data_IF_677872137853
#
_entry.id   IF_677872137853
#
_cell.length_a   1.000
_cell.length_b   1.000
_cell.length_c   1.000
_cell.angle_alpha   90.00
_cell.angle_beta   90.00
_cell.angle_gamma   90.00
#
_symmetry.space_group_name_H-M   'P 1'
#
loop_
_entity.id
_entity.type
_entity.pdbx_description
1 polymer ?
#
# COMPACT_ATOMS: atom_id res chain seq x y z
N UNK A 1 13.21 -47.86 16.74
CA UNK A 1 13.56 -47.12 16.82
C UNK A 1 12.49 -45.98 15.86
N UNK A 2 11.78 -44.69 16.80
CA UNK A 2 10.92 -43.57 16.55
C UNK A 2 12.21 -42.56 15.73
N UNK A 3 12.21 -42.73 14.51
CA UNK A 3 12.29 -41.19 13.97
C UNK A 3 12.13 -39.95 14.21
N UNK A 4 12.53 -39.06 15.39
CA UNK A 4 12.60 -37.93 15.51
C UNK A 4 12.17 -36.34 14.03
N UNK A 5 11.29 -36.64 13.57
CA UNK A 5 11.32 -35.60 12.55
C UNK A 5 11.39 -34.30 13.12
N UNK A 6 13.13 -33.66 13.41
CA UNK A 6 13.13 -32.38 13.12
C UNK A 6 12.31 -31.49 12.39
N UNK A 7 11.54 -31.15 13.27
CA UNK A 7 10.86 -29.61 12.80
C UNK A 7 11.99 -28.73 11.89
N UNK A 8 12.04 -28.59 11.19
CA UNK A 8 12.92 -27.65 10.44
C UNK A 8 12.04 -26.35 10.87
N UNK A 9 13.18 -25.31 12.00
CA UNK A 9 12.50 -23.78 12.53
C UNK A 9 12.84 -23.14 11.33
N UNK A 10 11.50 -22.99 10.55
CA UNK A 10 11.26 -21.71 9.37
C UNK A 10 11.59 -20.83 10.07
N UNK A 11 12.67 -20.00 8.93
CA UNK A 11 13.04 -18.43 9.37
C UNK A 11 11.89 -17.69 9.20
N UNK A 12 11.50 -17.28 10.16
CA UNK A 12 10.15 -16.02 9.60
C UNK A 12 10.98 -15.11 8.96
N UNK A 13 10.10 -14.53 8.59
CA UNK A 13 10.41 -13.11 7.34
C UNK A 13 10.25 -12.35 8.32
N UNK A 14 11.10 -10.78 7.79
CA UNK A 14 10.91 -9.68 8.28
C UNK A 14 10.06 -9.09 9.01
N UNK A 15 8.87 -8.98 7.97
CA UNK A 15 7.36 -8.40 8.09
C UNK A 15 6.80 -9.55 9.36
N UNK A 16 6.72 -10.27 9.01
CA UNK A 16 6.74 -11.63 10.35
C UNK A 16 7.53 -11.43 11.64
N UNK A 17 8.59 -11.29 11.59
CA UNK A 17 9.35 -10.18 13.31
C UNK A 17 8.36 -9.01 13.43
N UNK A 18 8.16 -7.80 12.43
CA UNK A 18 7.94 -6.49 12.40
C UNK A 18 6.14 -6.98 13.45
N UNK A 19 5.64 -7.82 12.79
CA UNK A 19 4.09 -8.45 13.34
C UNK A 19 4.88 -8.82 14.77
N UNK A 20 5.00 -10.16 15.11
CA UNK A 20 5.47 -10.52 16.26
C UNK A 20 5.88 -9.87 17.28
N UNK A 21 6.80 -8.72 16.78
CA UNK A 21 7.34 -7.77 18.03
C UNK A 21 5.63 -6.72 18.15
N UNK A 22 5.22 -6.00 17.56
CA UNK A 22 3.79 -5.20 17.69
C UNK A 22 3.17 -5.77 18.70
N UNK A 23 2.55 -6.75 18.05
CA UNK A 23 1.56 -7.63 18.47
C UNK A 23 1.92 -8.25 19.92
N UNK A 24 3.16 -8.68 20.35
CA UNK A 24 4.26 -8.93 21.58
C UNK A 24 3.84 -8.04 22.64
N UNK A 25 4.34 -6.71 22.17
CA UNK A 25 4.33 -5.51 22.44
C UNK A 25 2.66 -5.04 23.78
N UNK A 26 1.71 -5.24 22.63
CA UNK A 26 0.40 -5.02 22.89
C UNK A 26 -0.78 -6.18 22.88
N UNK A 27 -0.59 -7.75 24.34
CA UNK A 27 -0.96 -8.21 23.42
C UNK A 27 -3.08 -8.23 23.75
N UNK A 28 -3.59 -7.12 23.91
CA UNK A 28 -4.90 -6.81 24.14
C UNK A 28 -5.29 -6.34 23.08
N UNK A 29 -4.43 -6.68 22.15
CA UNK A 29 -5.27 -5.76 20.75
C UNK A 29 -6.06 -6.49 20.14
N UNK A 30 -6.05 -7.77 20.44
CA UNK A 30 -7.75 -8.77 19.94
C UNK A 30 -8.88 -8.00 20.67
N UNK A 31 -8.92 -8.07 21.83
CA UNK A 31 -10.33 -7.74 22.62
C UNK A 31 -10.58 -5.78 22.13
N UNK A 32 -9.87 -4.88 21.90
CA UNK A 32 -9.81 -3.73 21.49
C UNK A 32 -10.35 -3.90 20.69
N UNK A 33 -10.07 -4.65 19.54
CA UNK A 33 -10.52 -4.58 18.15
C UNK A 33 -11.87 -5.18 17.74
N UNK A 34 -11.95 -6.38 18.80
CA UNK A 34 -13.75 -7.12 19.19
C UNK A 34 -14.00 -5.52 19.74
N UNK A 35 -14.22 -4.83 20.83
CA UNK A 35 -14.69 -4.18 21.64
C UNK A 35 -15.32 -3.23 20.62
N UNK A 36 -14.17 -2.49 19.68
CA UNK A 36 -14.19 -1.80 18.52
C UNK A 36 -15.43 -1.88 17.63
N UNK A 37 -15.20 -3.32 17.04
CA UNK A 37 -16.02 -3.98 15.93
C UNK A 37 -17.76 -3.72 16.37
N UNK A 38 -17.69 -4.47 17.78
CA UNK A 38 -18.85 -4.98 18.07
C UNK A 38 -19.80 -3.39 18.90
N UNK A 39 -18.93 -2.29 19.18
CA UNK A 39 -19.42 -0.89 19.32
C UNK A 39 -19.60 -0.03 18.07
N UNK A 40 -19.72 -0.81 17.16
CA UNK A 40 -19.50 0.38 15.69
C UNK A 40 -21.19 0.45 15.55
N UNK A 41 -21.42 1.62 15.06
CA UNK A 41 -22.74 2.10 15.09
C UNK A 41 -23.84 1.46 15.98
N UNK A 42 -23.33 2.33 17.42
CA UNK A 42 -23.90 2.03 18.82
C UNK A 42 -23.19 3.02 19.37
N UNK A 43 -22.24 2.81 20.01
CA UNK A 43 -21.83 3.56 21.11
C UNK A 43 -20.73 4.30 20.50
N UNK A 44 -19.94 4.32 19.48
CA UNK A 44 -18.97 4.52 18.30
C UNK A 44 -19.39 5.52 17.26
N UNK A 45 -18.89 6.28 15.85
CA UNK A 45 -19.51 6.32 14.87
C UNK A 45 -19.64 5.07 14.15
N UNK A 46 -20.32 4.48 13.21
CA UNK A 46 -20.36 3.56 11.91
C UNK A 46 -18.99 4.02 10.84
N UNK A 47 -18.18 2.93 10.33
CA UNK A 47 -17.40 3.24 9.41
C UNK A 47 -17.56 2.25 8.33
N UNK A 48 -17.06 2.83 6.98
CA UNK A 48 -16.71 1.62 6.22
C UNK A 48 -16.54 0.24 5.73
N UNK A 49 -16.51 -0.13 5.39
CA UNK A 49 -16.42 -2.15 5.34
C UNK A 49 -14.99 -2.31 5.50
N UNK A 50 -14.54 -0.95 4.55
CA UNK A 50 -12.86 -1.28 3.52
C UNK A 50 -12.13 -0.94 4.81
N UNK A 51 -12.59 -0.14 5.90
CA UNK A 51 -11.57 0.50 6.60
C UNK A 51 -11.77 -1.08 7.94
N UNK A 52 -10.82 -1.63 8.53
CA UNK A 52 -11.16 -2.65 9.78
C UNK A 52 -11.59 -2.40 11.11
N UNK A 53 -10.68 -0.95 11.84
CA UNK A 53 -10.55 -0.43 12.63
C UNK A 53 -10.05 0.96 12.44
N UNK A 54 -10.89 1.97 12.52
CA UNK A 54 -10.19 3.39 12.44
C UNK A 54 -9.38 3.73 13.25
N UNK A 55 -7.86 4.37 13.15
CA UNK A 55 -6.56 4.45 13.94
C UNK A 55 -7.09 4.90 15.10
N UNK A 56 -8.06 5.76 15.45
CA UNK A 56 -8.87 5.87 16.24
C UNK A 56 -9.16 4.94 18.18
N UNK A 57 -9.96 3.93 17.40
CA UNK A 57 -10.13 2.85 18.58
C UNK A 57 -8.69 2.61 19.23
N UNK A 58 -7.36 2.69 18.75
CA UNK A 58 -6.17 2.66 19.36
C UNK A 58 -5.80 2.94 19.88
N UNK A 59 -6.35 4.55 20.05
CA UNK A 59 -6.05 5.36 21.29
C UNK A 59 -5.93 5.23 22.77
N UNK A 60 -7.21 4.25 23.30
CA UNK A 60 -7.40 4.07 25.00
C UNK A 60 -6.27 3.16 25.29
N UNK A 61 -5.34 2.46 24.17
CA UNK A 61 -3.90 1.44 24.46
C UNK A 61 -2.53 2.30 25.25
N UNK A 62 -2.62 3.91 24.58
CA UNK A 62 -1.54 5.00 24.64
C UNK A 62 -2.35 5.61 25.53
N UNK A 63 -3.51 6.36 25.47
CA UNK A 63 -4.03 7.34 25.64
C UNK A 63 -5.17 7.67 26.86
N UNK A 64 -4.44 6.76 27.85
CA UNK A 64 -5.65 6.43 29.11
C UNK A 64 -6.46 7.73 29.54
N UNK A 65 -5.75 8.75 29.41
CA UNK A 65 -6.29 9.83 29.98
C UNK A 65 -6.81 10.71 28.56
N UNK A 66 -6.69 10.41 27.54
CA UNK A 66 -7.36 11.44 26.32
C UNK A 66 -5.80 11.90 25.77
N UNK A 67 -5.88 12.47 24.50
CA UNK A 67 -4.60 13.05 24.15
C UNK A 67 -4.12 14.32 24.53
N UNK A 68 -3.06 14.60 25.29
CA UNK A 68 -2.44 15.85 25.46
C UNK A 68 -1.35 16.00 24.62
N UNK A 69 -1.94 17.29 23.98
CA UNK A 69 -0.32 18.05 22.90
C UNK A 69 0.62 18.52 23.54
N UNK A 70 0.76 18.00 24.61
CA UNK A 70 1.68 19.00 25.97
C UNK A 70 2.92 17.31 26.33
N UNK A 71 2.27 16.17 25.53
CA UNK A 71 2.42 14.96 26.67
C UNK A 71 4.08 15.03 25.40
N UNK A 72 5.28 14.66 25.88
CA UNK A 72 6.84 15.12 25.38
C UNK A 72 7.01 13.36 24.67
N UNK A 73 6.30 12.04 24.82
CA UNK A 73 5.76 11.43 24.31
C UNK A 73 4.69 10.93 23.34
N UNK A 74 3.90 12.04 22.90
CA UNK A 74 2.73 11.77 21.89
C UNK A 74 3.46 11.18 20.66
N UNK A 75 4.60 12.01 20.00
CA UNK A 75 5.25 11.25 19.15
C UNK A 75 5.07 10.09 18.72
N UNK A 76 5.99 9.39 19.55
CA UNK A 76 6.30 8.19 19.73
C UNK A 76 5.12 7.53 20.10
N UNK A 77 4.36 7.39 21.30
CA UNK A 77 2.45 6.97 21.29
C UNK A 77 2.20 6.81 19.77
N UNK A 78 1.90 8.23 18.84
CA UNK A 78 1.07 8.20 17.73
C UNK A 78 1.71 7.34 16.79
N UNK A 79 2.79 6.79 16.97
CA UNK A 79 4.01 5.51 15.75
C UNK A 79 3.31 4.28 15.93
N UNK A 80 2.45 4.47 17.34
CA UNK A 80 2.74 2.82 17.93
C UNK A 80 1.13 2.49 17.63
N UNK A 81 0.57 3.54 17.23
CA UNK A 81 -0.92 3.32 17.27
C UNK A 81 -0.93 3.37 15.61
N UNK A 82 -0.25 4.07 15.01
CA UNK A 82 0.41 3.50 13.11
C UNK A 82 0.44 2.43 12.95
N UNK A 83 1.41 1.86 13.74
CA UNK A 83 1.72 0.34 13.92
C UNK A 83 0.49 -0.26 13.81
N UNK A 84 0.11 -0.25 15.17
CA UNK A 84 -1.22 -1.20 15.68
C UNK A 84 -2.13 -1.09 14.47
N UNK A 85 -2.32 0.24 14.00
CA UNK A 85 -3.90 0.28 12.93
C UNK A 85 -3.27 -0.42 11.50
N UNK A 86 -1.61 -0.43 11.02
CA UNK A 86 -1.55 -1.37 9.87
C UNK A 86 -1.35 -3.06 10.35
N UNK A 87 -0.47 -3.17 11.65
CA UNK A 87 -0.26 -4.79 11.55
C UNK A 87 -1.07 -5.32 12.28
N UNK A 88 -2.47 -4.83 12.71
CA UNK A 88 -3.40 -5.78 13.18
C UNK A 88 -4.01 -6.34 12.04
N UNK A 89 -4.88 -5.76 11.00
CA UNK A 89 -5.38 -6.01 9.87
C UNK A 89 -4.59 -6.94 9.11
N UNK A 90 -3.33 -6.49 9.32
CA UNK A 90 -2.43 -7.35 7.81
C UNK A 90 -2.06 -8.65 9.04
N UNK A 91 -2.10 -8.88 10.01
CA UNK A 91 -1.97 -10.34 10.42
C UNK A 91 -3.08 -11.16 10.30
N UNK A 92 -4.12 -10.71 10.12
CA UNK A 92 -5.12 -11.71 9.45
C UNK A 92 -5.28 -11.94 8.41
N UNK A 93 -4.72 -11.70 7.53
CA UNK A 93 -4.42 -12.15 6.38
C UNK A 93 -3.09 -12.25 6.09
N UNK A 94 -2.11 -12.05 6.19
CA UNK A 94 -0.53 -11.85 6.39
C UNK A 94 -0.01 -12.34 4.66
N UNK A 95 -0.63 -10.92 3.90
CA UNK A 95 0.09 -10.54 2.40
C UNK A 95 0.77 -10.18 2.34
N UNK A 96 2.17 -10.84 1.39
CA UNK A 96 3.19 -10.00 0.79
C UNK A 96 2.87 -9.91 -0.46
N UNK A 97 3.47 -8.46 -1.33
CA UNK A 97 2.78 -8.51 -2.60
C UNK A 97 4.37 -8.16 -2.69
N UNK A 98 4.89 -9.01 -3.21
CA UNK A 98 6.12 -8.25 -4.01
C UNK A 98 6.52 -7.95 -5.38
N UNK A 99 6.68 -6.87 -5.74
CA UNK A 99 6.93 -6.10 -7.28
C UNK A 99 8.53 -6.54 -7.32
N UNK A 100 8.33 -6.79 -9.11
CA UNK A 100 9.50 -6.61 -9.51
C UNK A 100 9.90 -6.04 -9.81
N UNK A 101 11.56 -5.41 -9.89
CA UNK A 101 12.01 -4.41 -10.55
C UNK A 101 11.65 -3.80 -11.39
N UNK A 102 11.68 -4.65 -12.62
CA UNK A 102 11.54 -3.70 -13.81
C UNK A 102 9.92 -3.16 -13.70
N UNK A 103 9.35 -3.84 -13.42
CA UNK A 103 7.45 -3.36 -13.21
C UNK A 103 7.53 -2.25 -12.07
N UNK A 104 7.79 -2.03 -11.27
CA UNK A 104 8.41 -1.06 -10.29
C UNK A 104 8.78 0.44 -11.20
N UNK A 105 9.90 0.27 -11.53
CA UNK A 105 10.29 0.98 -12.23
C UNK A 105 9.40 1.49 -13.47
N UNK A 106 9.18 0.86 -14.51
CA UNK A 106 7.89 1.22 -15.56
C UNK A 106 7.00 1.91 -15.08
N UNK A 107 5.99 1.46 -13.95
CA UNK A 107 4.88 2.19 -13.27
C UNK A 107 5.33 3.74 -13.00
N UNK A 108 6.56 3.64 -11.90
CA UNK A 108 6.98 5.24 -12.00
C UNK A 108 6.71 5.84 -13.36
N UNK A 109 7.67 5.82 -13.96
CA UNK A 109 7.79 6.19 -15.43
C UNK A 109 6.38 6.24 -16.45
N UNK A 110 5.96 5.65 -16.18
CA UNK A 110 4.07 5.68 -16.38
C UNK A 110 3.44 7.05 -16.67
N UNK A 111 3.05 7.33 -17.37
CA UNK A 111 2.33 8.76 -17.58
C UNK A 111 0.71 8.10 -17.35
N UNK A 112 0.06 8.86 -15.71
CA UNK A 112 -0.70 8.95 -15.53
C UNK A 112 -1.86 9.58 -16.23
N UNK A 113 -3.14 8.99 -17.20
CA UNK A 113 -3.50 9.51 -17.92
C UNK A 113 -4.43 10.25 -17.04
N UNK A 114 -5.23 11.74 -17.14
CA UNK A 114 -5.95 12.53 -16.49
C UNK A 114 -6.81 11.82 -15.73
N UNK A 115 -6.88 12.26 -14.17
CA UNK A 115 -8.06 12.44 -13.74
C UNK A 115 -8.07 10.79 -12.79
N UNK A 116 -7.45 9.63 -12.64
CA UNK A 116 -7.69 8.13 -11.89
C UNK A 116 -8.61 8.58 -10.70
N UNK A 117 -9.29 8.66 -10.05
CA UNK A 117 -10.53 8.79 -9.31
C UNK A 117 -9.42 7.94 -7.60
N UNK A 118 -9.21 8.84 -6.62
CA UNK A 118 -9.09 7.81 -5.46
C UNK A 118 -9.47 7.22 -5.08
N UNK A 119 -10.85 6.97 -5.41
CA UNK A 119 -11.73 5.79 -5.35
C UNK A 119 -11.08 4.11 -5.63
N UNK A 120 -10.57 4.31 -6.41
CA UNK A 120 -9.73 3.30 -6.62
C UNK A 120 -8.90 2.35 -5.78
N UNK A 121 -8.70 3.18 -5.10
CA UNK A 121 -7.65 2.94 -3.72
C UNK A 121 -8.46 1.99 -2.85
N UNK A 122 -9.76 1.61 -3.13
CA UNK A 122 -11.26 1.12 -2.55
C UNK A 122 -11.00 -0.49 -2.84
N UNK A 123 -10.08 -0.18 -3.91
CA UNK A 123 -10.16 -1.93 -4.20
C UNK A 123 -8.80 -2.75 -3.48
N UNK A 124 -8.00 -2.30 -2.68
CA UNK A 124 -7.35 -2.84 -1.96
C UNK A 124 -7.39 -4.43 -1.56
N UNK A 125 -6.90 -5.59 -1.99
CA UNK A 125 -7.05 -6.60 -1.57
C UNK A 125 -7.66 -7.37 -0.41
N UNK A 126 -6.52 -6.67 0.65
CA UNK A 126 -7.11 -6.51 2.71
C UNK A 126 -7.32 -5.47 2.65
N UNK A 127 -7.95 -5.56 4.37
CA UNK A 127 -8.02 -4.17 5.15
C UNK A 127 -6.55 -3.68 5.25
N UNK A 128 -5.59 -4.60 5.24
CA UNK A 128 -3.73 -4.61 5.22
C UNK A 128 -3.34 -5.18 3.76
N UNK A 129 -2.01 -5.17 3.33
CA UNK A 129 -1.23 -5.51 2.71
C UNK A 129 0.20 -4.93 2.96
N UNK A 130 1.29 -6.12 2.80
CA UNK A 130 2.79 -5.45 3.01
C UNK A 130 3.25 -5.41 1.37
N UNK A 131 3.65 -4.40 0.62
CA UNK A 131 4.24 -4.19 -0.23
C UNK A 131 5.46 -4.42 -0.33
N UNK A 132 6.27 -5.43 -0.29
CA UNK A 132 8.13 -4.96 -0.89
C UNK A 132 8.37 -4.71 -2.48
N UNK A 133 9.21 -3.83 -1.63
CA UNK A 133 9.76 -2.82 -3.51
C UNK A 133 10.80 -3.55 -3.76
N UNK A 134 11.74 -3.49 -4.88
CA UNK A 134 13.01 -3.84 -5.39
C UNK A 134 14.03 -2.48 -4.30
N UNK A 135 14.95 -3.83 -4.30
CA UNK A 135 16.44 -2.86 -3.37
C UNK A 135 16.41 -1.87 -3.76
N UNK A 136 16.45 -0.60 -3.00
CA UNK A 136 17.40 0.49 -3.12
C UNK A 136 16.58 1.23 -4.13
N UNK A 137 14.76 0.90 -4.82
CA UNK A 137 14.20 1.92 -5.15
C UNK A 137 13.62 3.11 -3.92
N UNK A 138 13.84 2.99 -2.57
CA UNK A 138 13.55 3.94 -1.69
C UNK A 138 15.13 3.31 -1.15
N UNK A 139 15.97 4.20 -1.18
CA UNK A 139 17.27 3.81 -0.10
C UNK A 139 16.86 3.25 1.55
N UNK A 140 17.56 2.51 2.08
CA UNK A 140 17.10 1.84 3.07
C UNK A 140 15.61 1.29 3.17
N UNK A 141 14.55 1.59 2.64
CA UNK A 141 13.50 0.87 2.57
C UNK A 141 13.04 -0.39 2.10
N UNK A 142 12.78 -1.40 2.63
CA UNK A 142 11.98 -2.80 2.72
C UNK A 142 11.09 -2.78 1.77
N UNK A 143 10.04 -1.82 1.80
CA UNK A 143 8.83 -1.96 1.57
C UNK A 143 7.64 -1.03 2.62
N UNK A 144 6.50 -1.47 2.38
CA UNK A 144 5.61 -0.73 3.71
C UNK A 144 4.33 -1.69 3.81
N UNK A 145 3.34 -1.65 4.74
CA UNK A 145 2.38 -1.55 5.43
C UNK A 145 1.17 -0.79 4.67
N UNK A 146 -0.04 -1.08 3.71
CA UNK A 146 -0.61 0.21 3.14
C UNK A 146 -2.03 -0.73 3.59
N UNK A 147 -3.30 0.42 4.07
CA UNK A 147 -4.15 0.35 4.42
C UNK A 147 -5.25 1.70 4.42
N UNK A 148 -6.31 1.35 4.63
CA UNK A 148 -7.27 2.05 4.49
C UNK A 148 -7.57 3.06 5.74
N UNK A 149 -7.70 3.86 6.32
CA UNK A 149 -8.38 4.62 7.58
C UNK A 149 -9.77 5.50 7.04
N UNK A 150 -10.40 5.59 7.97
CA UNK A 150 -11.08 6.71 7.75
C UNK A 150 -10.91 8.04 9.20
N UNK A 151 -11.02 9.06 8.80
CA UNK A 151 -11.50 10.11 10.44
C UNK A 151 -12.26 11.27 9.78
N UNK A 152 -13.24 11.08 10.40
CA UNK A 152 -14.32 12.15 10.55
C UNK A 152 -14.74 11.89 9.03
N UNK A 153 -14.86 10.88 9.04
CA UNK A 153 -15.74 10.87 7.24
C UNK A 153 -14.99 11.34 6.09
N UNK A 154 -13.51 11.13 6.44
CA UNK A 154 -12.72 11.45 5.24
C UNK A 154 -11.65 10.51 5.33
N UNK A 155 -11.64 9.57 4.43
CA UNK A 155 -10.97 8.43 4.01
C UNK A 155 -9.80 8.07 3.54
N UNK A 156 -8.79 8.32 4.49
CA UNK A 156 -7.42 8.57 4.14
C UNK A 156 -6.82 6.58 3.64
N UNK A 157 -5.85 7.03 3.13
CA UNK A 157 -4.92 5.63 2.22
C UNK A 157 -3.47 6.18 3.09
N UNK A 158 -3.26 5.25 3.88
CA UNK A 158 -2.14 4.90 4.82
C UNK A 158 -1.37 3.94 4.62
N UNK A 159 0.11 4.77 4.80
CA UNK A 159 1.04 3.76 4.48
C UNK A 159 2.23 3.86 5.34
N UNK A 160 2.92 2.71 6.21
CA UNK A 160 3.98 2.71 7.13
C UNK A 160 5.07 2.10 6.41
N UNK A 161 6.11 2.74 6.25
CA UNK A 161 7.12 2.23 5.32
C UNK A 161 8.14 1.61 6.72
N UNK A 162 8.88 -0.09 6.12
CA UNK A 162 9.57 -0.19 6.56
C UNK A 162 10.89 -0.08 6.40
N UNK A 163 11.76 0.54 7.37
CA UNK A 163 13.46 0.33 7.26
C UNK A 163 14.23 0.07 7.87
N UNK A 164 15.57 -0.36 7.18
CA UNK A 164 16.60 -1.16 8.32
C UNK A 164 16.70 -0.19 9.62
N UNK A 165 17.12 0.96 9.55
CA UNK A 165 17.95 1.10 10.27
C UNK A 165 17.33 2.49 10.83
N UNK A 166 15.90 2.84 10.77
CA UNK A 166 15.01 3.82 11.33
C UNK A 166 14.11 3.22 11.95
N UNK A 167 13.42 4.09 12.62
CA UNK A 167 11.54 3.87 13.29
C UNK A 167 11.05 3.63 11.60
N UNK A 168 9.68 3.01 12.00
CA UNK A 168 8.75 3.03 10.39
C UNK A 168 8.28 4.37 10.52
N UNK A 169 7.84 4.67 9.19
CA UNK A 169 7.47 6.02 9.10
C UNK A 169 6.20 6.10 8.57
N UNK A 170 5.16 6.77 9.20
CA UNK A 170 3.64 7.02 8.68
C UNK A 170 3.27 7.77 7.71
N UNK A 171 2.80 8.11 6.57
CA UNK A 171 2.67 8.74 5.28
C UNK A 171 0.95 8.67 5.18
N UNK A 172 0.41 9.12 4.87
CA UNK A 172 -0.79 9.14 4.61
C UNK A 172 -1.24 10.21 3.21
N UNK A 173 -2.62 9.72 2.72
CA UNK A 173 -2.54 10.48 1.79
C UNK A 173 -4.40 10.62 1.74
N UNK A 174 -5.47 11.82 1.70
CA UNK A 174 -6.15 11.98 2.08
C UNK A 174 -7.05 12.12 0.50
N UNK A 175 -8.46 11.01 0.90
CA UNK A 175 -9.02 11.04 -0.29
C UNK A 175 -10.40 11.66 0.15
N UNK A 176 -11.07 11.57 -1.36
CA UNK A 176 -12.12 12.07 -1.44
C UNK A 176 -12.92 12.07 -3.09
N UNK A 177 -13.71 13.16 -3.04
CA UNK A 177 -14.29 13.47 -4.79
C UNK A 177 -13.94 13.87 -5.18
N UNK A 178 -12.62 13.06 -5.97
CA UNK A 178 -11.24 13.65 -6.28
C UNK A 178 -10.49 12.79 -7.09
N UNK A 179 -9.55 13.39 -7.89
CA UNK A 179 -8.23 12.36 -8.03
C UNK A 179 -7.56 12.46 -7.51
N UNK A 180 -6.01 11.43 -7.52
CA UNK A 180 -5.33 11.65 -7.60
C UNK A 180 -4.29 12.22 -7.21
N UNK A 181 -4.67 12.99 -8.57
CA UNK A 181 -3.53 14.55 -8.31
C UNK A 181 -3.96 15.30 -7.88
N UNK A 182 -5.02 15.31 -7.57
CA UNK A 182 -5.84 16.42 -6.94
C UNK A 182 -5.36 16.36 -5.26
N UNK A 183 -5.65 14.96 -5.14
CA UNK A 183 -5.26 14.43 -3.72
C UNK A 183 -3.32 14.79 -3.32
N UNK A 184 -2.87 14.83 -4.01
CA UNK A 184 -1.20 15.01 -4.07
C UNK A 184 -1.16 16.81 -4.33
N UNK A 185 -1.75 17.32 -4.71
CA UNK A 185 -1.86 19.06 -4.71
C UNK A 185 -2.27 19.17 -3.51
N UNK A 186 -3.64 18.96 -2.78
CA UNK A 186 -3.96 19.09 -1.40
C UNK A 186 -2.71 18.40 -0.45
N UNK A 187 -2.38 17.33 -0.69
CA UNK A 187 -1.26 17.02 0.50
C UNK A 187 0.24 17.84 0.19
N UNK A 188 0.16 18.69 -0.79
CA UNK A 188 1.73 19.47 -1.19
C UNK A 188 1.03 21.07 -0.28
N UNK A 189 -0.30 21.43 -0.21
CA UNK A 189 -1.08 22.35 0.10
C UNK A 189 -1.39 22.37 1.77
N UNK A 190 -1.53 21.17 2.26
CA UNK A 190 -1.45 20.80 3.34
C UNK A 190 -0.30 20.78 4.28
N UNK A 191 0.72 20.20 3.79
CA UNK A 191 1.85 21.02 4.60
C UNK A 191 2.70 22.07 4.56
N UNK A 192 1.92 22.98 3.57
CA UNK A 192 2.64 24.55 3.26
C UNK A 192 1.63 25.04 4.74
N UNK A 193 0.43 25.15 4.78
CA UNK A 193 -0.44 25.24 5.79
C UNK A 193 0.04 24.57 7.05
N UNK A 194 0.46 23.62 7.28
CA UNK A 194 1.18 23.28 8.72
C UNK A 194 2.33 24.04 9.10
N UNK A 195 2.81 24.92 8.63
CA UNK A 195 4.57 24.98 8.07
C UNK A 195 4.51 26.10 7.63
N UNK A 196 3.45 27.55 8.01
CA UNK A 196 3.48 28.64 7.46
C UNK A 196 4.33 29.77 9.05
N UNK A 197 5.68 29.19 8.75
CA UNK A 197 6.46 29.94 9.85
C UNK A 197 7.42 30.49 8.78
N UNK A 198 7.37 32.19 8.96
CA UNK A 198 8.30 32.56 7.99
C UNK A 198 9.91 32.86 8.73
N UNK A 199 10.79 31.44 9.22
CA UNK A 199 11.56 31.60 10.18
C UNK A 199 12.37 30.01 9.64
N UNK A 200 12.01 29.11 8.93
CA UNK A 200 12.77 27.73 9.08
C UNK A 200 12.59 27.06 7.80
N UNK A 201 13.11 27.40 6.22
CA UNK A 201 12.83 27.23 4.96
C UNK A 201 13.92 25.77 4.84
N UNK A 202 15.07 25.53 5.10
CA UNK A 202 16.12 24.70 4.73
C UNK A 202 15.26 23.47 5.59
N UNK A 203 15.44 23.33 6.33
CA UNK A 203 15.09 21.68 7.30
C UNK A 203 13.44 21.49 6.63
N UNK A 204 12.52 22.59 5.91
CA UNK A 204 11.27 21.67 5.86
C UNK A 204 11.17 21.40 4.60
N UNK A 205 12.30 21.95 3.69
CA UNK A 205 12.93 21.47 2.26
C UNK A 205 13.03 19.48 2.20
N UNK A 206 13.37 19.42 3.31
CA UNK A 206 14.53 18.44 3.41
C UNK A 206 13.27 17.24 3.75
N UNK A 207 11.99 17.36 4.47
CA UNK A 207 11.24 16.99 5.07
C UNK A 207 9.76 16.99 3.84
N UNK A 208 9.77 17.81 3.33
CA UNK A 208 8.82 18.14 2.17
C UNK A 208 9.19 17.25 1.13
N UNK A 209 10.88 16.71 0.19
CA UNK A 209 10.85 16.29 -0.46
C UNK A 209 10.88 14.78 0.00
N UNK A 210 10.87 14.00 0.76
CA UNK A 210 11.16 12.90 0.87
C UNK A 210 9.44 12.26 0.86
N UNK A 211 8.50 12.92 1.14
CA UNK A 211 7.35 12.44 1.21
C UNK A 211 7.04 11.99 0.14
N UNK A 212 6.89 13.72 -0.58
CA UNK A 212 6.09 13.50 -1.90
C UNK A 212 6.77 12.80 -3.42
N UNK A 213 8.43 12.81 -2.65
CA UNK A 213 8.84 11.46 -3.68
C UNK A 213 8.34 9.94 -3.15
N UNK A 214 8.62 9.58 -1.93
CA UNK A 214 7.56 8.83 -1.90
C UNK A 214 6.20 8.27 -2.06
N UNK A 215 5.51 9.06 -2.24
CA UNK A 215 4.19 9.15 -2.60
C UNK A 215 4.13 9.07 -4.13
N UNK A 216 5.02 9.60 -4.66
CA UNK A 216 5.41 9.67 -6.60
C UNK A 216 5.88 7.74 -6.21
N UNK A 217 6.86 7.58 -5.99
CA UNK A 217 7.42 6.30 -6.32
C UNK A 217 6.08 4.88 -5.67
N UNK A 218 5.67 5.11 -4.78
CA UNK A 218 4.84 4.07 -3.65
C UNK A 218 3.03 4.38 -4.24
N UNK A 219 2.66 4.87 -4.92
CA UNK A 219 1.35 5.16 -5.21
C UNK A 219 1.13 4.15 -6.68
N UNK A 220 2.11 4.21 -7.90
CA UNK A 220 1.91 3.67 -9.09
C UNK A 220 1.88 2.65 -8.50
N UNK A 221 2.58 1.58 -7.72
CA UNK A 221 2.52 0.42 -7.04
C UNK A 221 1.29 -0.31 -6.35
N UNK A 222 0.79 0.67 -5.44
CA UNK A 222 -0.74 0.75 -5.03
C UNK A 222 -2.23 0.77 -6.02
N UNK A 223 -1.64 1.58 -6.81
CA UNK A 223 -3.10 1.68 -8.11
C UNK A 223 -2.51 0.46 -8.49
N UNK A 224 -1.36 -0.13 -9.16
CA UNK A 224 -0.88 -1.59 -9.82
C UNK A 224 -1.79 -2.72 -9.17
N UNK A 225 -1.64 -2.66 -7.77
CA UNK A 225 -2.45 -3.87 -7.15
C UNK A 225 -4.05 -3.54 -7.27
N UNK A 226 -4.34 -2.51 -7.55
CA UNK A 226 -5.52 -2.39 -7.05
C UNK A 226 -6.15 -2.43 -8.79
N UNK A 227 -5.41 -2.70 -9.81
CA UNK A 227 -5.92 -2.61 -11.33
C UNK A 227 -6.38 -4.07 -11.42
N UNK A 228 -7.28 -3.82 -12.24
CA UNK A 228 -8.23 -5.44 -12.61
C UNK A 228 -7.45 -6.59 -13.34
N UNK A 229 -6.39 -5.44 -14.36
CA UNK A 229 -5.69 -6.57 -14.84
C UNK A 229 -3.73 -6.50 -14.24
N UNK A 230 -3.94 -6.17 -12.93
CA UNK A 230 -2.88 -7.12 -12.22
C UNK A 230 -2.27 -8.31 -12.90
N UNK A 231 -1.27 -8.12 -12.61
CA UNK A 231 -0.13 -9.55 -12.54
C UNK A 231 -0.29 -10.37 -11.18
N UNK A 232 -0.85 -10.79 -10.55
CA UNK A 232 -0.35 -11.16 -9.46
C UNK A 232 -0.92 -13.11 -9.24
N UNK A 233 0.85 -13.66 -9.41
CA UNK A 233 0.54 -14.63 -8.93
C UNK A 233 1.28 -15.37 -7.93
N UNK A 234 1.12 -16.62 -7.17
CA UNK A 234 1.34 -17.35 -5.84
C UNK A 234 1.18 -18.43 -5.70
N UNK A 235 1.64 -18.83 -4.20
CA UNK A 235 1.20 -20.32 -4.19
C UNK A 235 0.11 -20.91 -4.20
N UNK A 236 -1.27 -20.66 -4.25
CA UNK A 236 -2.17 -20.80 -5.02
C UNK A 236 -2.95 -19.60 -5.03
N UNK A 237 -4.82 -19.98 -5.75
CA UNK A 237 -5.52 -18.90 -6.96
C UNK A 237 -5.30 -17.71 -5.83
N UNK A 238 -5.46 -16.88 -6.63
CA UNK A 238 -5.43 -15.22 -6.16
C UNK A 238 -6.83 -15.05 -5.56
N UNK A 239 -7.63 -15.08 -6.67
CA UNK A 239 -9.21 -15.06 -5.88
C UNK A 239 -9.83 -15.37 -4.79
N UNK A 240 -9.48 -17.04 -4.69
CA UNK A 240 -9.74 -17.61 -4.10
C UNK A 240 -8.88 -17.28 -2.87
N UNK A 241 -7.88 -16.69 -2.22
CA UNK A 241 -7.30 -16.00 -1.55
C UNK A 241 -8.17 -14.69 -1.22
N UNK A 242 -8.67 -13.84 -1.75
CA UNK A 242 -8.97 -12.02 -1.68
C UNK A 242 -10.13 -12.61 -1.12
N UNK A 243 -11.24 -14.01 -1.82
CA UNK A 243 -12.83 -14.33 -0.98
C UNK A 243 -12.58 -14.38 0.30
N UNK A 244 -11.39 -15.04 0.69
CA UNK A 244 -11.46 -15.96 1.90
C UNK A 244 -10.73 -14.16 3.12
N UNK A 245 -10.01 -13.60 2.42
CA UNK A 245 -9.30 -12.71 3.45
C UNK A 245 -9.52 -11.16 3.07
N UNK A 246 -10.67 -10.77 2.76
CA UNK A 246 -11.22 -9.46 2.57
C UNK A 246 -11.52 -8.54 3.23
N UNK A 247 -12.73 -9.78 3.86
CA UNK A 247 -13.35 -9.15 5.23
C UNK A 247 -13.52 -10.68 6.01
N UNK A 248 -12.87 -10.66 7.17
CA UNK A 248 -12.98 -11.47 7.90
C UNK A 248 -14.22 -10.76 8.88
N UNK A 249 -15.28 -12.40 9.49
CA UNK A 249 -16.23 -11.94 9.92
C UNK A 249 -15.76 -11.32 11.50
N UNK A 250 -16.40 -10.72 12.49
CA UNK A 250 -15.80 -10.29 14.00
C UNK A 250 -15.59 -11.41 14.77
N UNK A 251 -16.54 -12.46 14.91
CA UNK A 251 -15.92 -13.87 15.74
C UNK A 251 -15.00 -14.23 15.00
N UNK A 252 -13.90 -14.56 13.85
CA UNK A 252 -13.40 -15.46 13.18
C UNK A 252 -11.92 -14.34 13.13
N UNK A 253 -11.53 -12.89 14.04
CA UNK A 253 -10.21 -12.89 14.27
C UNK A 253 -9.10 -13.80 14.91
N UNK A 254 -8.40 -14.27 13.99
CA UNK A 254 -7.47 -14.94 14.34
C UNK A 254 -6.35 -14.65 13.65
N UNK A 255 -5.15 -14.60 13.95
CA UNK A 255 -3.99 -14.40 13.18
C UNK A 255 -3.86 -15.30 12.17
N UNK A 256 -3.58 -15.18 10.48
CA UNK A 256 -3.11 -16.01 9.53
C UNK A 256 -1.66 -17.12 10.18
N UNK A 257 -1.79 -18.07 10.44
CA UNK A 257 -0.54 -19.17 10.65
C UNK A 257 0.68 -18.96 9.51
N UNK A 258 0.74 -18.49 8.37
CA UNK A 258 1.53 -18.35 7.57
C UNK A 258 1.49 -17.06 6.63
N UNK A 259 2.26 -16.67 6.61
CA UNK A 259 2.95 -15.35 5.33
C UNK A 259 2.64 -16.04 4.36
N UNK A 260 2.01 -15.26 2.97
CA UNK A 260 1.71 -15.07 1.98
C UNK A 260 2.25 -14.41 1.35
N UNK A 261 3.45 -15.23 -0.03
CA UNK A 261 4.10 -14.35 -0.58
C UNK A 261 3.12 -14.31 -2.30
N UNK A 262 2.76 -13.31 -2.85
CA UNK A 262 2.40 -13.06 -4.29
C UNK A 262 3.77 -12.43 -5.21
N UNK A 263 3.77 -12.99 -6.24
CA UNK A 263 4.72 -12.38 -6.84
C UNK A 263 4.03 -11.26 -7.78
N UNK A 264 4.11 -10.32 -7.92
CA UNK A 264 3.64 -9.31 -8.90
C UNK A 264 4.23 -8.65 -9.71
N UNK A 265 3.63 -8.69 -11.23
CA UNK A 265 4.54 -8.84 -12.39
C UNK A 265 5.85 -9.57 -12.71
N UNK A 266 5.72 -10.98 -12.70
CA UNK A 266 6.40 -11.60 -12.90
C UNK A 266 6.68 -11.60 -14.30
N UNK A 267 6.39 -11.86 -15.32
CA UNK A 267 6.00 -12.53 -16.71
C UNK A 267 6.01 -11.42 -17.07
N UNK A 268 5.22 -10.20 -16.25
CA UNK A 268 5.08 -8.65 -17.15
C UNK A 268 6.67 -7.84 -16.86
N UNK A 269 7.36 -8.00 -16.05
CA UNK A 269 8.72 -8.14 -15.65
C UNK A 269 9.92 -8.27 -16.30
N UNK A 270 10.08 -10.05 -16.63
CA UNK A 270 10.45 -10.86 -17.75
C UNK A 270 10.61 -10.34 -19.23
N UNK A 271 8.96 -9.59 -19.48
CA UNK A 271 8.81 -8.91 -20.78
C UNK A 271 9.09 -7.89 -20.79
N UNK A 272 8.99 -6.55 -19.77
CA UNK A 272 10.01 -5.35 -19.85
C UNK A 272 11.41 -5.10 -19.83
N UNK A 273 12.06 -6.32 -19.03
CA UNK A 273 13.38 -6.77 -19.13
C UNK A 273 13.62 -6.87 -20.70
N UNK A 274 13.29 -7.75 -21.66
CA UNK A 274 13.77 -8.09 -22.31
C UNK A 274 13.35 -7.09 -23.79
N UNK A 275 12.52 -6.64 -23.51
CA UNK A 275 11.99 -5.41 -24.39
C UNK A 275 13.02 -4.32 -24.15
N UNK A 276 13.31 -3.56 -22.83
CA UNK A 276 14.23 -2.79 -22.82
C UNK A 276 15.68 -2.81 -23.57
N UNK A 277 16.51 -4.04 -22.95
CA UNK A 277 16.97 -4.97 -23.87
C UNK A 277 17.16 -4.56 -25.44
N UNK A 278 16.17 -5.26 -25.88
CA UNK A 278 15.91 -5.06 -27.65
C UNK A 278 16.22 -3.27 -28.04
N UNK A 279 15.79 -2.10 -26.92
CA UNK A 279 15.76 -1.25 -27.71
C UNK A 279 17.02 -1.02 -28.23
N UNK A 280 17.83 -0.95 -26.69
CA UNK A 280 19.12 -0.10 -26.21
C UNK A 280 19.90 -0.28 -27.54
N UNK A 281 19.60 -1.47 -28.59
CA UNK A 281 20.89 -1.95 -29.75
C UNK A 281 20.66 -1.77 -30.93
N UNK A 282 19.11 -1.38 -30.85
CA UNK A 282 19.16 -0.54 -32.80
C UNK A 282 18.83 0.68 -33.16
N UNK A 283 20.39 1.13 -33.48
CA UNK A 283 20.66 1.61 -34.37
C UNK A 283 20.96 1.26 -35.80
N UNK A 284 19.48 2.10 -36.43
CA UNK A 284 19.02 1.63 -37.71
C UNK A 284 18.43 2.45 -38.65
N UNK A 285 19.38 2.98 -39.92
CA UNK A 285 18.99 3.16 -41.14
C UNK A 285 17.36 3.62 -41.47
N UNK A 286 17.29 4.47 -42.00
CA UNK A 286 16.18 5.44 -42.73
C UNK A 286 15.83 4.37 -44.48
N UNK A 287 14.92 3.96 -43.89
CA UNK A 287 13.83 3.36 -44.98
C UNK A 287 12.30 2.96 -44.44
N UNK A 288 12.10 2.14 -43.34
CA UNK A 288 10.87 1.77 -42.54
C UNK A 288 10.29 2.37 -42.13
N UNK A 289 8.84 2.19 -41.37
CA UNK A 289 8.17 3.45 -40.63
C UNK A 289 8.75 3.01 -39.22
N UNK A 290 9.47 4.12 -38.68
CA UNK A 290 10.50 3.80 -37.43
C UNK A 290 9.81 3.26 -36.58
N UNK A 291 10.86 2.57 -35.90
CA UNK A 291 10.53 0.97 -34.58
C UNK A 291 10.21 2.29 -33.30
N UNK A 292 8.70 1.99 -33.04
CA UNK A 292 8.72 3.28 -32.00
C UNK A 292 7.71 2.83 -30.88
N UNK A 293 7.86 3.25 -29.60
CA UNK A 293 7.52 2.84 -28.52
C UNK A 293 6.19 3.82 -28.24
N UNK A 294 4.83 2.41 -28.39
CA UNK A 294 4.25 3.07 -27.63
C UNK A 294 3.96 3.01 -25.63
N UNK A 295 3.63 4.11 -25.34
CA UNK A 295 4.24 4.42 -24.12
C UNK A 295 3.49 3.54 -23.20
N UNK A 296 4.39 3.00 -21.89
CA UNK A 296 3.01 2.21 -20.54
C UNK A 296 2.26 3.76 -20.28
N UNK A 297 0.88 3.13 -19.75
CA UNK A 297 0.40 4.62 -19.58
C UNK A 297 -1.14 3.34 -18.64
N UNK A 298 -1.60 4.18 -18.00
CA UNK A 298 -2.94 4.21 -17.39
C UNK A 298 -4.31 4.10 -17.82
N UNK A 299 -5.30 3.58 -17.45
CA UNK A 299 -7.09 3.15 -17.94
C UNK A 299 -7.61 3.14 -17.17
N UNK A 300 -8.96 4.42 -16.98
CA UNK A 300 -9.71 4.12 -15.89
C UNK A 300 -11.01 4.25 -16.78
N UNK A 301 -11.93 3.54 -16.52
CA UNK A 301 -13.60 3.53 -17.15
C UNK A 301 -14.64 3.24 -16.12
N UNK A 302 -15.54 3.67 -16.37
CA UNK A 302 -16.98 3.10 -15.29
C UNK A 302 -17.39 1.83 -16.42
N UNK A 303 -17.98 1.18 -15.30
CA UNK A 303 -18.89 0.07 -15.99
C UNK A 303 -20.00 -0.20 -15.10
N UNK A 304 -21.27 -0.97 -15.91
CA UNK A 304 -22.80 -0.83 -14.70
C UNK A 304 -23.35 0.36 -15.16
N UNK A 305 -24.55 -0.06 -14.87
CA UNK A 305 -25.90 0.73 -14.65
C UNK A 305 -25.54 1.71 -13.82
N UNK A 306 -26.38 2.94 -13.73
CA UNK A 306 -26.17 4.31 -12.99
C UNK A 306 -26.43 4.05 -11.75
N UNK A 307 -26.62 2.88 -11.64
CA UNK A 307 -27.25 2.62 -10.11
C UNK A 307 -26.00 1.49 -8.88
N UNK A 308 -25.64 0.49 -9.91
CA UNK A 308 -24.15 -0.35 -9.92
C UNK A 308 -23.11 -0.12 -10.36
N UNK A 309 -23.07 1.52 -10.52
CA UNK A 309 -21.33 2.16 -11.31
C UNK A 309 -20.43 1.26 -10.57
N UNK A 310 -19.73 0.98 -11.13
CA UNK A 310 -17.99 0.49 -11.03
C UNK A 310 -16.84 0.75 -11.65
N UNK A 311 -16.21 1.37 -10.74
CA UNK A 311 -14.66 2.22 -11.42
C UNK A 311 -13.71 0.72 -11.92
N UNK A 312 -13.15 0.97 -12.59
CA UNK A 312 -12.45 0.08 -13.33
C UNK A 312 -10.78 0.48 -13.91
N UNK A 313 -9.91 0.24 -12.91
CA UNK A 313 -8.19 0.57 -13.38
C UNK A 313 -8.09 -0.38 -14.15
N UNK A 314 -7.03 0.09 -15.02
CA UNK A 314 -5.89 -1.29 -15.85
C UNK A 314 -4.68 -0.84 -16.06
N UNK A 315 -4.01 -1.01 -15.96
CA UNK A 315 -2.38 -0.35 -16.63
C UNK A 315 -2.25 -0.92 -17.64
N UNK A 316 -2.02 -0.92 -18.66
CA UNK A 316 -2.00 -1.02 -19.90
C UNK A 316 0.17 -0.89 -20.52
N UNK A 317 0.70 -2.00 -20.61
CA UNK A 317 2.97 -2.64 -20.75
C UNK A 317 2.45 -1.77 -21.92
N UNK A 318 3.79 -1.56 -22.11
CA UNK A 318 4.58 -0.45 -23.26
C UNK A 318 4.20 -1.75 -24.27
N UNK A 319 4.25 -1.35 -25.49
CA UNK A 319 3.83 -2.28 -27.07
C UNK A 319 4.87 -1.94 -27.89
N UNK A 320 5.78 -2.38 -28.26
CA UNK A 320 6.81 -2.32 -29.67
C UNK A 320 5.98 -2.09 -30.38
N UNK A 321 5.98 -0.96 -31.19
CA UNK A 321 5.05 -0.87 -32.79
C UNK A 321 6.35 -0.83 -34.02
N UNK A 322 6.15 -2.24 -34.69
CA UNK A 322 6.91 -1.99 -35.70
C UNK A 322 8.45 -2.61 -35.44
N UNK A 323 8.91 -3.39 -34.26
CA UNK A 323 10.09 -4.30 -34.21
C UNK A 323 9.51 -5.58 -34.52
N UNK A 324 10.43 -5.89 -35.71
CA UNK A 324 10.08 -7.64 -36.03
C UNK A 324 10.26 -8.51 -35.07
N UNK A 325 9.69 -9.73 -35.15
CA UNK A 325 9.41 -10.38 -34.16
C UNK A 325 11.08 -11.33 -33.79
#
# INVERSE_FOLDING_TARGET
>A
MRTSRRKSIKQKSRVDLICNKVLTDYPNWIDIAKNALAQKDKDIPDWPDFVFAPLTNYFPLLFKNGINPNDPHLSAKMLVVSQLAAIVPWSLSKGVYKITEELALELCESQSPDKIPTEILKKLPQWSIYIEIPENFIPGCNGFFCHLDTNQGRDELKMLLDFDDKPPYPLTLIMGDYTIDTALELFIKNIKTYYDSSKIDNALELIKIPQLDFLHKLLPLILYICADNSEISGPYSYNKYIQKTRYKKEFELKQADNVVVWDVGKELGIKIKKYKQSVGFKDMGPKEKSPHIRRAHWHHFWTGNSEERKLILRWLSPIPVNLDN
#
